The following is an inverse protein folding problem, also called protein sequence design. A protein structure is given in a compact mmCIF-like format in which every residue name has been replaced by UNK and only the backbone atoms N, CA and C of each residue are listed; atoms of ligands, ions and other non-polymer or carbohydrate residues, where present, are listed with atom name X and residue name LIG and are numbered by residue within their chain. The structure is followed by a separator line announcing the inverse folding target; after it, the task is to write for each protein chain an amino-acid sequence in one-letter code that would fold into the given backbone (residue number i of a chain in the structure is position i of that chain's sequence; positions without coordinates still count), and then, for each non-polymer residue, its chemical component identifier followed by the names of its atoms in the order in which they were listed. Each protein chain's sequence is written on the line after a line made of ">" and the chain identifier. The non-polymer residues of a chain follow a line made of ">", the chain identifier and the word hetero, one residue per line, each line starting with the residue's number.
data_IF_780322933636
#
_entry.id   IF_780322933636
#
_cell.length_a   1.000
_cell.length_b   1.000
_cell.length_c   1.000
_cell.angle_alpha   90.00
_cell.angle_beta   90.00
_cell.angle_gamma   90.00
#
_symmetry.space_group_name_H-M   'P 1'
#
loop_
_entity.id
_entity.type
_entity.pdbx_description
1 polymer ?
#
# COMPACT_ATOMS: atom_id res chain seq x y z
N UNK A 1 -14.94 -7.96 -0.41
CA UNK A 1 -14.38 -7.07 -0.16
C UNK A 1 -14.78 -6.08 0.30
N UNK A 2 -15.44 -4.97 -0.34
CA UNK A 2 -15.68 -3.49 -0.13
C UNK A 2 -15.88 -3.21 1.44
N UNK A 3 -16.55 -4.53 2.05
CA UNK A 3 -16.86 -4.22 3.69
C UNK A 3 -15.67 -4.68 5.04
N UNK A 4 -14.43 -4.87 4.14
CA UNK A 4 -13.26 -5.52 4.78
C UNK A 4 -12.54 -3.88 4.61
N UNK A 5 -12.15 -3.25 3.66
CA UNK A 5 -11.82 -1.88 3.23
C UNK A 5 -12.28 -1.22 4.04
N UNK A 6 -13.91 -0.85 4.09
CA UNK A 6 -15.32 0.17 5.10
C UNK A 6 -14.58 -0.05 6.52
N UNK A 7 -14.50 -1.01 6.83
CA UNK A 7 -14.24 -1.71 8.56
C UNK A 7 -12.53 -1.37 8.36
N UNK A 8 -11.41 -1.28 7.68
CA UNK A 8 -10.17 -1.19 8.03
C UNK A 8 -10.33 0.51 8.37
N UNK A 9 -10.95 1.42 7.51
CA UNK A 9 -10.60 2.81 6.76
C UNK A 9 -11.32 3.49 8.49
N UNK A 10 -12.56 3.25 8.77
CA UNK A 10 -13.16 3.69 10.36
C UNK A 10 -14.16 2.96 10.83
N UNK A 11 -13.78 1.72 11.83
CA UNK A 11 -14.44 0.79 11.87
C UNK A 11 -15.65 1.18 12.87
N UNK A 12 -15.68 2.58 13.39
CA UNK A 12 -16.87 3.01 14.34
C UNK A 12 -18.43 3.51 12.99
N UNK A 13 -17.97 4.17 12.14
CA UNK A 13 -18.74 4.30 11.10
C UNK A 13 -18.85 3.34 10.27
N UNK A 14 -18.48 2.11 9.68
CA UNK A 14 -18.80 0.91 9.46
C UNK A 14 -19.66 0.30 9.94
N UNK A 15 -20.06 0.11 11.67
CA UNK A 15 -20.81 -0.26 12.69
C UNK A 15 -21.74 0.79 12.77
N UNK A 16 -22.03 2.03 12.49
CA UNK A 16 -23.12 2.77 12.30
C UNK A 16 -23.95 2.42 11.00
N UNK A 17 -23.08 1.90 9.83
CA UNK A 17 -23.69 1.70 8.61
C UNK A 17 -24.32 0.41 8.72
N UNK A 18 -24.21 -0.08 9.80
CA UNK A 18 -24.86 -1.73 10.02
C UNK A 18 -23.88 -2.57 9.40
N UNK A 19 -22.72 -2.66 9.56
CA UNK A 19 -21.21 -3.24 9.16
C UNK A 19 -20.98 -4.27 10.25
N UNK A 20 -21.33 -5.68 10.82
CA UNK A 20 -20.73 -6.12 11.93
C UNK A 20 -18.99 -5.79 11.97
N UNK A 21 -18.43 -5.41 12.30
CA UNK A 21 -16.83 -5.01 12.31
C UNK A 21 -16.16 -5.86 12.69
N UNK A 22 -16.50 -6.85 13.99
CA UNK A 22 -16.23 -7.75 15.08
C UNK A 22 -16.10 -9.00 13.62
N UNK A 23 -17.18 -9.59 13.49
CA UNK A 23 -17.59 -10.81 12.32
C UNK A 23 -16.67 -10.50 11.23
N UNK A 24 -16.22 -9.32 10.75
CA UNK A 24 -15.41 -9.32 9.96
C UNK A 24 -13.86 -9.47 10.33
N UNK A 25 -13.66 -8.93 11.33
CA UNK A 25 -12.15 -8.74 11.75
C UNK A 25 -11.93 -10.87 11.53
N UNK A 26 -13.02 -11.33 12.79
CA UNK A 26 -12.99 -12.63 12.81
C UNK A 26 -12.33 -13.16 11.69
N UNK A 27 -13.31 -13.38 11.01
CA UNK A 27 -13.77 -13.91 9.66
C UNK A 27 -11.96 -13.79 8.69
N UNK A 28 -11.64 -12.23 9.14
CA UNK A 28 -10.34 -12.55 8.19
C UNK A 28 -8.82 -13.02 8.78
N UNK A 29 -9.23 -13.07 10.57
CA UNK A 29 -7.99 -13.69 10.93
C UNK A 29 -7.86 -14.95 10.89
N UNK A 30 -9.27 -15.83 10.79
CA UNK A 30 -9.39 -17.20 10.51
C UNK A 30 -9.10 -17.58 9.18
N UNK A 31 -9.34 -16.65 8.16
CA UNK A 31 -8.78 -17.50 6.90
C UNK A 31 -7.32 -17.02 6.37
N UNK A 32 -6.99 -16.12 7.74
CA UNK A 32 -5.14 -15.99 7.21
C UNK A 32 -4.41 -16.95 8.53
N UNK A 33 -5.18 -17.37 9.31
CA UNK A 33 -4.56 -18.50 10.56
C UNK A 33 -5.09 -20.11 8.98
N UNK A 34 -5.85 -20.57 8.83
CA UNK A 34 -6.03 -21.37 7.75
C UNK A 34 -4.92 -20.74 6.91
N UNK A 35 -4.97 -20.12 5.98
CA UNK A 35 -4.07 -19.86 4.65
C UNK A 35 -2.43 -20.12 5.22
N UNK A 36 -2.07 -19.88 6.80
CA UNK A 36 -0.56 -19.84 7.42
C UNK A 36 -0.97 -21.37 7.62
N UNK A 37 -1.69 -22.52 8.12
CA UNK A 37 -1.52 -23.64 8.27
C UNK A 37 -1.57 -24.69 7.31
N UNK A 38 -1.46 -24.13 6.38
CA UNK A 38 -1.68 -24.62 4.77
C UNK A 38 0.10 -24.32 4.16
N UNK A 39 0.32 -22.87 4.32
CA UNK A 39 1.59 -22.44 3.61
C UNK A 39 2.71 -23.34 4.61
N UNK A 40 2.12 -23.62 6.16
CA UNK A 40 3.18 -24.39 7.30
C UNK A 40 3.48 -25.81 6.52
N UNK A 41 2.45 -26.27 6.51
CA UNK A 41 2.86 -27.82 6.13
C UNK A 41 3.67 -28.30 4.52
N UNK A 42 2.96 -27.37 3.94
CA UNK A 42 4.47 -27.28 2.86
C UNK A 42 5.14 -27.00 3.11
N UNK A 43 5.66 -25.91 3.50
CA UNK A 43 7.14 -25.41 3.79
C UNK A 43 7.87 -26.27 4.74
N UNK A 44 6.88 -27.14 5.65
CA UNK A 44 7.68 -28.27 6.40
C UNK A 44 8.44 -29.17 5.26
N UNK A 45 7.26 -29.80 4.41
CA UNK A 45 7.43 -31.05 3.25
C UNK A 45 8.73 -30.12 2.34
N UNK A 46 8.45 -29.05 2.24
CA UNK A 46 9.55 -28.61 1.12
C UNK A 46 10.90 -28.73 1.58
N UNK A 47 11.39 -28.34 2.79
CA UNK A 47 12.51 -28.28 4.30
C UNK A 47 12.62 -29.53 4.26
N UNK A 48 12.10 -30.91 3.99
CA UNK A 48 11.98 -32.21 4.84
C UNK A 48 12.52 -32.00 6.63
N UNK A 49 12.80 -30.91 6.99
CA UNK A 49 13.12 -30.81 8.35
C UNK A 49 12.15 -29.61 8.95
N UNK A 50 12.10 -29.80 10.21
CA UNK A 50 11.95 -28.72 11.19
C UNK A 50 12.36 -28.80 12.61
N UNK A 51 13.36 -27.26 12.14
CA UNK A 51 13.73 -26.37 13.77
C UNK A 51 13.07 -25.89 13.89
N UNK A 52 12.10 -26.05 15.10
CA UNK A 52 11.95 -24.57 15.54
C UNK A 52 12.30 -23.44 16.50
N UNK A 53 13.90 -23.63 16.63
CA UNK A 53 14.09 -22.20 16.53
C UNK A 53 14.81 -21.46 15.37
N UNK A 54 14.81 -21.70 14.33
CA UNK A 54 14.78 -20.71 13.00
C UNK A 54 13.57 -20.95 12.32
N UNK A 55 13.13 -22.27 11.75
CA UNK A 55 11.99 -22.08 11.30
C UNK A 55 10.89 -20.76 11.42
N UNK A 56 10.38 -19.62 10.66
CA UNK A 56 9.37 -18.92 11.11
C UNK A 56 10.10 -17.82 11.64
N UNK A 57 11.34 -17.49 11.56
CA UNK A 57 12.10 -16.72 12.26
C UNK A 57 12.00 -15.04 11.27
N UNK A 58 12.09 -14.40 11.47
CA UNK A 58 11.14 -12.78 11.13
C UNK A 58 10.54 -13.27 9.94
N UNK A 59 9.96 -14.29 9.37
CA UNK A 59 8.87 -14.13 8.55
C UNK A 59 7.78 -13.27 8.66
N UNK A 60 7.11 -13.01 10.07
CA UNK A 60 6.55 -11.90 10.04
C UNK A 60 6.64 -10.92 9.69
N UNK A 61 7.92 -10.21 10.24
CA UNK A 61 8.57 -9.12 9.55
C UNK A 61 8.01 -9.01 8.14
N UNK A 62 9.01 -10.24 7.56
CA UNK A 62 9.14 -9.89 5.72
C UNK A 62 7.79 -9.91 5.35
N UNK A 63 6.62 -10.55 6.00
CA UNK A 63 5.48 -10.93 5.87
C UNK A 63 4.75 -8.79 5.41
N UNK A 64 4.96 -8.38 6.56
CA UNK A 64 5.06 -7.14 6.86
C UNK A 64 5.50 -6.29 5.89
N UNK A 65 6.91 -6.27 5.63
CA UNK A 65 7.61 -5.34 4.74
C UNK A 65 7.39 -5.57 3.11
N UNK A 66 6.58 -7.46 2.56
CA UNK A 66 6.21 -7.29 1.31
C UNK A 66 4.70 -7.08 1.23
N UNK A 67 4.17 -7.23 2.26
CA UNK A 67 2.51 -6.21 2.23
C UNK A 67 2.88 -4.31 1.95
N UNK A 68 3.82 -3.96 2.41
CA UNK A 68 4.00 -2.56 2.58
C UNK A 68 4.12 -1.99 1.80
N UNK A 69 5.47 -2.87 0.91
CA UNK A 69 6.24 -2.64 -0.10
C UNK A 69 4.83 -2.85 -1.43
N UNK A 70 4.12 -3.65 -1.41
CA UNK A 70 3.07 -3.86 -2.44
C UNK A 70 2.13 -3.15 -1.93
N UNK A 71 2.11 -2.22 -1.19
CA UNK A 71 1.18 -0.98 -1.19
C UNK A 71 0.33 -1.21 -0.28
N UNK A 72 0.43 -1.67 0.87
CA UNK A 72 -0.73 -1.84 1.86
C UNK A 72 -0.50 -0.78 2.63
N UNK A 73 -1.45 -0.31 3.42
CA UNK A 73 -1.45 0.47 4.62
C UNK A 73 -1.25 0.35 5.43
N UNK A 74 -0.49 0.40 6.58
CA UNK A 74 -0.56 0.30 7.97
C UNK A 74 -1.85 1.30 8.83
N UNK A 75 -2.07 2.33 8.13
CA UNK A 75 -3.61 2.34 8.56
C UNK A 75 -4.62 1.76 8.45
N UNK A 76 -4.82 0.58 7.37
CA UNK A 76 -6.10 0.28 7.41
C UNK A 76 -6.77 0.64 6.49
N UNK A 77 -7.72 -0.35 5.95
CA UNK A 77 -8.52 0.38 4.37
C UNK A 77 -8.14 1.02 3.41
N UNK A 78 -7.19 0.49 3.21
CA UNK A 78 -6.61 0.99 1.69
C UNK A 78 -5.26 -0.26 1.95
N UNK A 79 -4.95 -0.94 0.23
CA UNK A 79 -4.31 -1.88 -0.24
C UNK A 79 -4.56 -2.61 -1.60
N UNK A 80 -4.06 -3.23 -2.53
CA UNK A 80 -3.73 -4.11 -3.41
C UNK A 80 -3.69 -5.25 -3.28
N UNK A 81 -4.27 -6.35 -3.64
CA UNK A 81 -3.97 -7.86 -3.31
C UNK A 81 -2.73 -7.91 -4.38
N UNK A 82 -3.20 -7.94 -5.85
CA UNK A 82 -1.71 -7.72 -6.69
C UNK A 82 -0.61 -6.70 -6.53
N UNK A 83 -0.36 -6.06 -5.88
CA UNK A 83 0.32 -5.10 -5.29
C UNK A 83 0.67 -6.56 -4.11
N UNK A 84 0.21 -6.55 -3.12
CA UNK A 84 1.09 -7.15 -1.84
C UNK A 84 1.43 -8.68 -2.63
N UNK A 85 1.26 -9.67 -3.73
CA UNK A 85 1.40 -10.89 -4.45
C UNK A 85 3.26 -9.87 -4.96
N UNK A 86 3.07 -8.73 -5.62
CA UNK A 86 4.01 -8.61 -6.42
C UNK A 86 4.85 -8.52 -4.93
N UNK A 87 5.30 -7.23 -4.04
CA UNK A 87 5.86 -6.99 -3.10
C UNK A 87 6.31 -8.65 -2.09
N UNK A 88 5.79 -9.74 -2.09
CA UNK A 88 6.30 -10.75 -1.83
C UNK A 88 7.17 -11.40 -2.92
N UNK A 89 6.55 -11.52 -3.85
CA UNK A 89 7.98 -11.68 -5.27
C UNK A 89 8.78 -11.57 -4.84
N UNK A 90 9.27 -9.81 -4.73
CA UNK A 90 10.51 -9.44 -4.88
C UNK A 90 10.94 -9.54 -3.64
N UNK A 91 10.54 -9.72 -2.51
CA UNK A 91 11.13 -10.25 -1.13
C UNK A 91 11.52 -11.10 -1.38
N UNK A 92 11.15 -12.24 -1.88
CA UNK A 92 11.78 -13.98 -2.60
C UNK A 92 13.11 -13.59 -3.00
N UNK A 93 12.81 -12.78 -4.27
CA UNK A 93 13.57 -12.67 -4.75
C UNK A 93 15.21 -11.93 -4.22
N UNK A 94 14.93 -10.40 -3.81
CA UNK A 94 16.05 -10.45 -2.89
C UNK A 94 16.77 -11.53 -1.51
N UNK A 95 15.56 -12.39 -0.98
CA UNK A 95 16.36 -13.22 -0.71
C UNK A 95 17.29 -14.31 -0.92
N UNK A 96 16.73 -15.26 -2.28
CA UNK A 96 17.50 -15.77 -3.62
C UNK A 96 18.93 -14.62 -3.87
N UNK A 97 19.07 -13.54 -3.81
CA UNK A 97 20.15 -12.44 -4.32
C UNK A 97 21.31 -12.64 -3.11
N UNK A 98 20.87 -12.46 -1.83
CA UNK A 98 21.44 -12.47 -0.63
C UNK A 98 22.43 -13.86 -0.07
N UNK A 99 21.19 -14.67 -0.70
CA UNK A 99 21.80 -16.12 -0.63
C UNK A 99 23.15 -16.43 -1.30
N UNK A 100 22.56 -15.95 -2.67
CA UNK A 100 23.85 -16.15 -4.31
C UNK A 100 25.06 -15.36 -3.95
N UNK A 101 25.17 -14.14 -3.23
CA UNK A 101 26.45 -13.36 -2.84
C UNK A 101 26.94 -13.78 -2.14
N UNK A 102 26.50 -15.14 -1.56
CA UNK A 102 27.53 -15.56 -0.83
C UNK A 102 27.93 -14.88 0.80
N UNK A 103 26.67 -14.41 1.40
CA UNK A 103 26.64 -13.34 2.57
C UNK A 103 26.32 -14.79 3.94
N UNK A 104 27.23 -14.65 5.14
CA UNK A 104 27.01 -16.33 6.03
C UNK A 104 25.59 -15.45 6.49
N UNK A 105 25.00 -16.61 6.67
CA UNK A 105 23.24 -17.11 7.34
C UNK A 105 23.28 -15.97 8.69
N UNK A 106 24.36 -15.56 9.92
CA UNK A 106 24.60 -15.31 10.84
C UNK A 106 24.17 -14.11 10.32
N UNK A 107 24.35 -13.14 9.22
CA UNK A 107 24.47 -11.57 9.28
C UNK A 107 23.11 -11.60 7.85
N UNK A 108 22.30 -12.35 7.17
CA UNK A 108 21.29 -12.51 7.05
C UNK A 108 20.07 -11.51 7.28
N UNK A 109 19.79 -11.59 8.49
CA UNK A 109 19.00 -10.62 9.14
C UNK A 109 19.10 -9.15 8.78
N UNK A 110 20.47 -8.58 9.29
CA UNK A 110 20.55 -7.37 9.32
C UNK A 110 21.16 -6.83 7.74
N UNK A 111 21.60 -7.76 6.78
CA UNK A 111 21.49 -7.36 5.42
C UNK A 111 20.43 -7.15 4.83
N UNK A 112 19.25 -8.27 4.81
CA UNK A 112 17.85 -7.71 4.01
C UNK A 112 17.45 -6.97 4.93
N UNK A 113 17.35 -7.15 6.21
CA UNK A 113 16.75 -5.28 7.22
C UNK A 113 17.11 -3.99 6.22
N UNK A 114 18.75 -4.16 6.26
CA UNK A 114 19.13 -2.68 5.36
C UNK A 114 18.67 -2.61 4.19
N UNK A 115 18.81 -4.03 3.32
CA UNK A 115 18.25 -3.77 1.97
C UNK A 115 16.73 -3.42 1.94
N UNK A 116 15.64 -3.85 2.53
CA UNK A 116 14.57 -3.27 2.83
C UNK A 116 14.28 -2.31 2.92
N UNK A 117 14.79 -1.29 3.69
CA UNK A 117 14.72 -0.22 4.83
C UNK A 117 15.32 0.58 3.82
N UNK A 118 16.30 0.47 2.53
CA UNK A 118 16.93 1.16 1.59
C UNK A 118 15.68 1.05 0.27
N UNK A 119 15.49 0.54 0.01
CA UNK A 119 14.23 0.01 -0.91
C UNK A 119 13.25 0.83 -0.99
N UNK A 120 12.63 0.87 0.74
CA UNK A 120 11.35 1.74 1.30
C UNK A 120 11.70 2.96 0.74
N UNK A 121 12.80 3.29 1.75
CA UNK A 121 13.30 4.66 1.50
C UNK A 121 13.25 5.56 0.21
N UNK A 122 13.87 4.60 -0.85
CA UNK A 122 14.08 5.10 -2.34
C UNK A 122 12.70 4.89 -2.88
N UNK A 123 11.77 4.13 -2.58
CA UNK A 123 10.11 4.02 -2.80
C UNK A 123 9.37 5.30 -2.67
N UNK A 124 9.67 5.34 -1.38
CA UNK A 124 9.12 6.69 -0.83
C UNK A 124 9.49 8.11 -1.70
N UNK A 125 10.45 8.58 -1.63
CA UNK A 125 11.43 9.37 -2.31
C UNK A 125 11.27 9.22 -3.74
N UNK A 126 10.64 8.37 -4.69
CA UNK A 126 10.26 9.04 -6.13
C UNK A 126 8.93 8.70 -6.12
N UNK A 127 8.23 7.86 -4.99
CA UNK A 127 6.47 8.03 -4.64
C UNK A 127 6.67 9.86 -4.76
N UNK A 128 7.00 10.12 -3.98
CA UNK A 128 6.59 11.91 -3.69
C UNK A 128 6.73 12.80 -4.37
N UNK A 129 7.95 12.24 -5.31
CA UNK A 129 7.89 12.74 -6.44
C UNK A 129 7.02 12.36 -7.78
N UNK A 130 6.27 11.28 -7.53
CA UNK A 130 5.62 11.25 -8.79
C UNK A 130 3.82 12.17 -7.93
N UNK A 131 3.75 12.13 -6.87
CA UNK A 131 2.41 12.82 -6.78
C UNK A 131 2.71 14.27 -6.87
N UNK A 132 3.80 14.52 -6.35
CA UNK A 132 3.84 16.22 -6.80
C UNK A 132 3.82 16.59 -7.90
N UNK A 133 4.07 16.00 -8.68
CA UNK A 133 4.10 16.47 -10.63
C UNK A 133 2.49 16.16 -10.60
N UNK A 134 1.68 14.77 -10.12
CA UNK A 134 0.22 15.06 -10.48
C UNK A 134 -0.60 16.24 -10.26
N UNK A 135 -0.26 16.59 -9.02
CA UNK A 135 -0.82 17.63 -8.43
C UNK A 135 -0.56 18.79 -9.05
N UNK A 136 0.45 19.23 -9.08
CA UNK A 136 1.04 20.11 -10.02
C UNK A 136 0.11 20.62 -11.59
N UNK A 137 0.34 18.52 -12.33
CA UNK A 137 -0.73 19.01 -13.92
C UNK A 137 -2.28 19.29 -13.35
N UNK A 138 -2.57 18.55 -12.00
CA UNK A 138 -3.96 18.78 -11.91
C UNK A 138 -4.52 20.15 -11.65
N UNK A 139 -3.75 20.90 -11.38
CA UNK A 139 -3.97 22.63 -10.87
C UNK A 139 -3.73 23.42 -12.22
N UNK A 140 -2.62 22.99 -13.23
CA UNK A 140 -2.71 23.56 -14.11
C UNK A 140 -3.81 23.40 -15.16
N UNK A 141 -4.64 22.05 -15.33
CA UNK A 141 -5.88 21.70 -16.08
C UNK A 141 -6.64 22.15 -15.21
N UNK A 142 -6.84 22.50 -14.18
CA UNK A 142 -8.05 23.26 -13.41
C UNK A 142 -7.92 25.04 -13.57
N UNK A 143 -6.34 25.77 -14.10
CA UNK A 143 -6.45 26.57 -14.11
C UNK A 143 -6.78 27.08 -15.62
N UNK A 144 -6.94 25.95 -16.47
CA UNK A 144 -7.24 26.56 -17.98
C UNK A 144 -8.42 26.43 -18.12
N UNK A 145 -9.36 25.45 -17.22
CA UNK A 145 -10.67 25.31 -17.15
C UNK A 145 -11.80 26.49 -16.95
N UNK A 146 -11.15 27.81 -15.96
CA UNK A 146 -11.18 28.85 -15.37
C UNK A 146 -11.09 30.00 -16.60
N UNK A 147 -10.80 29.78 -17.58
CA UNK A 147 -10.52 30.80 -18.39
C UNK A 147 -11.83 31.31 -19.45
N UNK A 148 -12.67 30.91 -19.80
CA UNK A 148 -14.05 30.62 -20.71
C UNK A 148 -14.56 31.80 -19.69
N UNK A 149 -14.87 30.96 -18.52
CA UNK A 149 -16.03 31.54 -17.49
C UNK A 149 -15.90 33.06 -17.58
N UNK A 150 -14.27 33.77 -17.20
CA UNK A 150 -14.25 35.75 -16.84
C UNK A 150 -14.42 36.22 -18.18
N UNK A 151 -14.04 35.08 -19.10
CA UNK A 151 -14.51 35.98 -20.53
C UNK A 151 -16.02 36.54 -20.80
N UNK A 152 -16.53 35.73 -20.85
CA UNK A 152 -18.12 35.78 -20.94
C UNK A 152 -18.69 36.65 -19.81
N UNK A 153 -17.87 37.07 -18.54
CA UNK A 153 -18.47 37.93 -17.40
C UNK A 153 -18.14 39.65 -17.87
N UNK A 154 -16.85 39.33 -18.16
CA UNK A 154 -16.13 40.82 -18.75
C UNK A 154 -17.16 41.40 -19.78
N UNK A 155 -17.72 40.61 -20.60
CA UNK A 155 -18.64 41.39 -22.30
C UNK A 155 -19.64 41.34 -21.30
N UNK A 156 -20.71 41.03 -20.27
CA UNK A 156 -21.90 41.85 -19.72
C UNK A 156 -21.88 42.89 -18.81
N UNK A 157 -20.14 42.97 -18.39
CA UNK A 157 -20.67 44.52 -17.44
C UNK A 157 -20.17 45.57 -18.44
N UNK A 158 -19.92 45.41 -19.56
CA UNK A 158 -19.81 46.61 -20.40
C UNK A 158 -21.01 47.79 -21.34
N UNK A 159 -21.83 47.54 -20.81
CA UNK A 159 -23.30 47.93 -21.09
C UNK A 159 -24.02 48.41 -20.61
N UNK A 160 -23.73 49.45 -19.46
CA UNK A 160 -24.56 50.15 -18.58
C UNK A 160 -23.63 51.64 -18.51
N UNK A 161 -24.31 52.63 -18.90
CA UNK A 161 -23.45 54.26 -18.75
C UNK A 161 -23.44 54.86 -20.10
N UNK A 162 -24.63 55.26 -20.57
CA UNK A 162 -24.30 56.90 -21.09
C UNK A 162 -26.07 56.53 -21.83
N UNK A 163 -27.37 57.11 -20.94
CA UNK A 163 -28.08 58.44 -21.51
C UNK A 163 -28.05 59.57 -21.29
N UNK A 164 -28.00 60.53 -21.68
CA UNK A 164 -27.87 61.88 -21.24
C UNK A 164 -28.93 62.54 -22.43
N UNK A 165 -30.33 62.57 -22.02
CA UNK A 165 -30.72 64.33 -22.60
C UNK A 165 -31.11 64.51 -23.66
#
# INVERSE_FOLDING_TARGET
>A
GRYLFATGRNPEAARYAGINTRRMITIAYVISGALTAISGIIFAFYTNSVSPANHGNAYELYGIAAAVLGGCSLRGGEGSVVGILIGAALLQVLRNLVNLLGIPSSLDFAVMGAVILLGVMADQILSERRNRRQIALIRESARADMRPTNAIAADHSGGTGSEPT
#
